data_IF_782787424852
#
_entry.id   IF_782787424852
#
_cell.length_a   1.000
_cell.length_b   1.000
_cell.length_c   1.000
_cell.angle_alpha   90.00
_cell.angle_beta   90.00
_cell.angle_gamma   90.00
#
_symmetry.space_group_name_H-M   'P 1'
#
loop_
_entity.id
_entity.type
_entity.pdbx_description
1 polymer ?
#
# COMPACT_ATOMS: atom_id res chain seq x y z
N UNK A 1 -9.69 27.60 -19.43
CA UNK A 1 -8.28 26.62 -20.34
C UNK A 1 -8.19 25.70 -19.03
N UNK A 2 -8.07 24.51 -19.38
CA UNK A 2 -8.09 23.28 -18.00
C UNK A 2 -6.73 23.34 -17.28
N UNK A 3 -6.48 23.21 -15.75
CA UNK A 3 -5.24 23.34 -15.52
C UNK A 3 -4.28 21.97 -15.82
N UNK A 4 -3.59 22.16 -16.62
CA UNK A 4 -3.14 20.73 -17.16
C UNK A 4 -2.07 20.31 -15.48
N UNK A 5 -2.63 19.43 -15.09
CA UNK A 5 -2.15 18.28 -13.70
C UNK A 5 -1.09 17.40 -14.51
N UNK A 6 -0.65 17.99 -15.34
CA UNK A 6 0.47 16.50 -15.95
C UNK A 6 1.56 17.03 -15.90
N UNK A 7 2.45 16.05 -14.49
CA UNK A 7 3.80 15.75 -14.46
C UNK A 7 3.97 15.68 -13.02
N UNK A 8 3.05 15.87 -12.25
CA UNK A 8 3.45 15.24 -10.66
C UNK A 8 2.84 14.18 -10.03
N UNK A 9 4.15 13.29 -9.66
CA UNK A 9 3.51 12.45 -8.24
C UNK A 9 2.97 13.16 -7.22
N UNK A 10 2.12 12.19 -6.74
CA UNK A 10 0.80 13.18 -5.73
C UNK A 10 2.14 12.41 -4.71
N UNK A 11 2.71 11.19 -4.28
CA UNK A 11 3.83 11.07 -2.95
C UNK A 11 5.27 12.04 -3.53
N UNK A 12 5.45 11.76 -2.49
CA UNK A 12 6.82 12.79 -2.63
C UNK A 12 8.07 11.87 -2.82
N UNK A 13 8.28 11.76 -4.17
CA UNK A 13 9.34 11.18 -5.03
C UNK A 13 11.28 11.12 -4.35
N UNK A 14 10.97 12.31 -3.25
CA UNK A 14 12.26 12.31 -2.40
C UNK A 14 12.45 11.14 -1.21
N UNK A 15 11.16 10.82 -0.66
CA UNK A 15 10.90 9.92 0.33
C UNK A 15 10.58 8.72 0.38
N UNK A 16 10.33 8.54 -1.30
CA UNK A 16 10.44 6.75 -1.95
C UNK A 16 11.43 6.98 -2.23
N UNK A 17 12.59 7.85 -2.26
CA UNK A 17 13.80 7.39 -2.69
C UNK A 17 14.85 6.69 -1.63
N UNK A 18 14.35 7.67 -0.07
CA UNK A 18 14.31 7.49 0.93
C UNK A 18 14.27 5.62 1.79
N UNK A 19 13.22 5.45 0.92
CA UNK A 19 12.31 3.60 1.55
C UNK A 19 12.97 3.11 0.58
N UNK A 20 13.43 3.35 -0.61
CA UNK A 20 14.52 2.48 -1.71
C UNK A 20 15.56 2.23 -1.01
N UNK A 21 16.56 3.05 -0.59
CA UNK A 21 17.92 3.17 0.07
C UNK A 21 17.74 2.50 1.31
N UNK A 22 16.36 1.80 1.57
CA UNK A 22 16.46 1.44 3.46
C UNK A 22 16.71 -0.16 2.99
N UNK A 23 17.39 -0.70 1.72
CA UNK A 23 17.61 -1.70 1.62
C UNK A 23 18.81 -1.93 1.24
N UNK A 24 19.78 -2.43 2.16
CA UNK A 24 21.36 -2.45 1.55
C UNK A 24 21.78 -2.70 0.49
N UNK A 25 21.22 -3.28 -0.49
CA UNK A 25 21.42 -3.68 -1.22
C UNK A 25 21.71 -2.96 -2.78
N UNK A 26 20.94 -1.69 -2.31
CA UNK A 26 20.63 -0.59 -3.50
C UNK A 26 21.50 0.69 -3.12
N UNK A 27 22.29 0.89 -3.91
CA UNK A 27 23.36 1.78 -4.13
C UNK A 27 22.74 3.04 -4.74
N UNK A 28 22.36 2.83 -5.96
CA UNK A 28 22.24 4.11 -6.75
C UNK A 28 20.89 3.66 -7.57
N UNK A 29 20.31 4.68 -7.69
CA UNK A 29 18.88 4.61 -8.22
C UNK A 29 18.23 5.71 -8.90
N UNK A 30 18.04 5.46 -10.22
CA UNK A 30 17.85 6.40 -11.27
C UNK A 30 16.60 7.10 -11.02
N UNK A 31 16.67 8.68 -11.39
CA UNK A 31 15.12 9.35 -11.04
C UNK A 31 14.33 8.83 -11.74
N UNK A 32 13.82 7.61 -13.01
CA UNK A 32 13.10 7.27 -13.97
C UNK A 32 12.80 5.97 -12.48
N UNK A 33 13.48 5.55 -12.33
CA UNK A 33 13.17 4.22 -11.34
C UNK A 33 12.59 4.83 -10.08
N UNK A 34 13.41 6.26 -9.68
CA UNK A 34 11.98 6.56 -8.46
C UNK A 34 10.87 7.25 -9.17
N UNK A 35 10.73 7.52 -10.24
CA UNK A 35 9.28 7.90 -10.87
C UNK A 35 8.55 7.15 -10.97
N UNK A 36 8.64 5.80 -11.64
CA UNK A 36 8.16 4.55 -11.75
C UNK A 36 7.74 4.02 -10.45
N UNK A 37 8.33 4.02 -9.25
CA UNK A 37 8.34 3.59 -7.92
C UNK A 37 7.29 3.99 -7.42
N UNK A 38 7.30 5.51 -7.90
CA UNK A 38 6.29 6.45 -6.97
C UNK A 38 4.45 6.22 -7.45
N UNK A 39 4.95 6.11 -8.89
CA UNK A 39 3.36 5.83 -9.66
C UNK A 39 3.31 4.27 -9.10
N UNK A 40 3.57 3.39 -9.05
CA UNK A 40 3.34 1.93 -8.50
C UNK A 40 3.05 2.08 -7.20
N UNK A 41 3.65 2.65 -6.27
CA UNK A 41 3.16 3.04 -4.63
C UNK A 41 1.52 3.50 -4.59
N UNK A 42 1.84 4.47 -5.62
CA UNK A 42 0.22 5.41 -5.94
C UNK A 42 -0.77 3.96 -6.35
N UNK A 43 -0.67 3.87 -7.34
CA UNK A 43 -1.69 2.58 -7.65
C UNK A 43 -1.70 1.24 -6.83
N UNK A 44 -0.71 1.37 -5.88
CA UNK A 44 -1.13 0.40 -5.04
C UNK A 44 -1.95 0.30 -4.00
N UNK A 45 -1.69 1.66 -3.26
CA UNK A 45 -2.88 1.96 -2.16
C UNK A 45 -4.15 2.39 -2.85
N UNK A 46 -4.36 2.60 -4.16
CA UNK A 46 -5.63 2.83 -4.30
C UNK A 46 -6.32 1.26 -4.52
N UNK A 47 -5.23 0.44 -5.31
CA UNK A 47 -5.70 -1.26 -5.58
C UNK A 47 -6.42 -1.86 -3.93
N UNK A 48 -5.04 -1.48 -2.98
CA UNK A 48 -5.55 -2.47 -1.29
C UNK A 48 -6.84 -2.05 -1.36
N UNK A 49 -6.96 -0.43 -0.98
CA UNK A 49 -8.08 0.31 -0.83
C UNK A 49 -9.38 -0.43 -1.36
N UNK A 50 -9.23 -0.69 -2.94
CA UNK A 50 -10.62 -0.94 -4.05
C UNK A 50 -10.86 -2.60 -3.62
N UNK A 51 -9.56 -3.35 -3.67
CA UNK A 51 -10.01 -4.74 -3.36
C UNK A 51 -10.83 -4.73 -1.61
N UNK A 52 -10.10 -4.14 -0.69
CA UNK A 52 -10.79 -3.98 0.73
C UNK A 52 -12.12 -3.72 0.37
N UNK A 53 -12.56 -2.64 -0.03
CA UNK A 53 -14.10 -2.22 -0.32
C UNK A 53 -14.75 -3.14 -0.79
N UNK A 54 -14.21 -3.81 -2.01
CA UNK A 54 -15.04 -5.20 -2.33
C UNK A 54 -15.22 -6.18 -1.86
N UNK A 55 -14.79 -6.36 -0.53
CA UNK A 55 -14.91 -7.62 0.26
C UNK A 55 -15.62 -7.04 1.32
N UNK A 56 -15.67 -5.97 1.49
CA UNK A 56 -15.88 -5.33 2.97
C UNK A 56 -17.62 -5.57 2.66
N UNK A 57 -18.74 -5.61 3.82
CA UNK A 57 -19.98 -5.30 3.99
C UNK A 57 -20.13 -3.54 3.97
N UNK A 58 -19.34 -3.32 4.19
CA UNK A 58 -19.44 -1.46 4.49
C UNK A 58 -18.43 -0.79 2.68
N UNK A 59 -19.42 -0.32 1.67
CA UNK A 59 -18.59 0.09 0.80
C UNK A 59 -18.39 1.56 0.77
N UNK A 60 -18.49 1.96 1.60
CA UNK A 60 -18.03 3.65 2.03
C UNK A 60 -16.44 3.49 3.08
N UNK A 61 -16.39 2.78 3.71
CA UNK A 61 -14.96 3.08 4.27
C UNK A 61 -14.69 1.80 4.57
N UNK A 62 -13.61 1.93 4.29
CA UNK A 62 -12.36 0.47 4.70
C UNK A 62 -12.33 0.06 6.70
N UNK A 63 -12.63 -0.84 6.65
CA UNK A 63 -12.21 -1.33 8.70
C UNK A 63 -11.05 -2.00 8.47
N UNK A 64 -10.43 -2.06 9.39
CA UNK A 64 -9.00 -3.03 9.80
C UNK A 64 -9.38 -4.40 9.67
N UNK A 65 -10.76 -5.24 9.60
CA UNK A 65 -10.75 -6.64 9.90
C UNK A 65 -10.97 -6.93 8.58
N UNK A 66 -11.33 -6.17 7.64
CA UNK A 66 -11.51 -6.46 6.02
C UNK A 66 -10.31 -6.49 5.20
N UNK A 67 -9.87 -5.32 5.47
CA UNK A 67 -8.01 -5.22 5.24
C UNK A 67 -6.68 -6.44 5.85
N UNK A 68 -7.31 -6.69 6.73
CA UNK A 68 -6.27 -7.97 7.03
C UNK A 68 -7.01 -9.10 6.52
N UNK A 69 -8.20 -9.61 6.56
CA UNK A 69 -8.87 -10.53 5.69
C UNK A 69 -8.19 -10.64 4.20
N UNK A 70 -8.77 -9.45 3.57
CA UNK A 70 -7.56 -9.34 2.56
C UNK A 70 -6.39 -9.97 2.42
N UNK A 71 -4.86 -9.19 2.87
CA UNK A 71 -4.26 -9.38 3.35
C UNK A 71 -3.44 -10.93 3.62
N UNK A 72 -4.43 -11.88 4.20
CA UNK A 72 -4.49 -12.70 5.25
C UNK A 72 -4.93 -13.67 3.76
N UNK A 73 -5.57 -13.47 3.26
CA UNK A 73 -6.72 -14.66 2.33
C UNK A 73 -5.78 -14.57 0.55
N UNK A 74 -5.03 -13.32 0.42
CA UNK A 74 -4.57 -12.97 -0.87
C UNK A 74 -3.22 -13.15 -1.21
N UNK A 75 -2.37 -14.35 -2.12
CA UNK A 75 -1.15 -14.41 -2.28
C UNK A 75 -0.33 -13.25 -2.74
N UNK A 76 -1.02 -11.95 -3.61
CA UNK A 76 -0.39 -11.01 -4.07
C UNK A 76 -0.48 -10.06 -2.48
N UNK A 77 -0.58 -10.33 -1.25
CA UNK A 77 -0.64 -9.63 -0.60
C UNK A 77 0.04 -10.19 0.81
N UNK A 78 1.17 -11.24 0.12
CA UNK A 78 1.61 -12.26 1.32
C UNK A 78 2.83 -11.56 1.95
N UNK A 79 3.32 -10.24 1.63
CA UNK A 79 4.23 -9.48 1.65
C UNK A 79 3.94 -8.83 3.06
N UNK A 80 2.67 -8.26 3.36
CA UNK A 80 1.96 -7.58 4.25
C UNK A 80 1.60 -8.18 5.55
N UNK A 81 1.49 -9.44 5.28
CA UNK A 81 1.12 -10.34 6.66
C UNK A 81 1.65 -9.98 7.99
N UNK A 82 3.17 -9.57 7.87
CA UNK A 82 3.24 -9.50 9.52
C UNK A 82 3.38 -7.89 9.98
N UNK A 83 2.78 -7.35 8.70
CA UNK A 83 2.53 -6.12 9.03
C UNK A 83 1.48 -5.32 9.45
N UNK A 84 0.59 -6.29 8.93
CA UNK A 84 -1.10 -6.21 8.83
C UNK A 84 -1.79 -8.16 9.50
N UNK A 85 -1.35 -7.98 10.84
CA UNK A 85 -1.66 -9.14 11.36
C UNK A 85 -3.41 -9.37 10.98
N UNK A 86 -4.14 -10.68 11.51
CA UNK A 86 -5.36 -10.60 11.83
C UNK A 86 -5.96 -10.55 13.42
N UNK A 87 -6.52 -9.84 13.21
CA UNK A 87 -7.21 -9.41 15.06
C UNK A 87 -7.61 -10.81 15.59
N UNK A 88 -6.11 -11.21 16.34
CA UNK A 88 -6.41 -12.45 17.24
C UNK A 88 -7.41 -12.13 18.33
N UNK A 89 -8.52 -12.72 18.11
CA UNK A 89 -9.57 -12.55 19.56
C UNK A 89 -9.04 -13.19 20.47
N UNK A 90 -8.44 -12.91 21.32
CA UNK A 90 -7.91 -13.61 22.43
C UNK A 90 -9.00 -14.43 22.75
N UNK A 91 -8.22 -15.54 23.46
CA UNK A 91 -9.61 -16.66 23.89
C UNK A 91 -9.09 -16.83 25.46
N UNK A 92 -10.13 -15.82 26.34
CA UNK A 92 -9.76 -16.45 27.48
C UNK A 92 -9.36 -14.87 28.33
N UNK A 93 -9.76 -14.44 29.14
CA UNK A 93 -9.62 -14.32 30.54
C UNK A 93 -11.06 -14.03 31.26
N UNK A 94 -11.88 -14.76 31.39
CA UNK A 94 -13.36 -15.20 32.02
C UNK A 94 -12.55 -15.12 33.42
#
# INVERSE_FOLDING_TARGET
MVDNKSKSCILPMARIKTVMKGSPEVENISNEAIFVMTKAAEGFVALLLRQTLKASDNKKQVDYPDLANIVNNNENFVFLRDIIPPKIKGRGST
#
